data_IF_091025358334
#
_entry.id   IF_091025358334
#
_cell.length_a   1.000
_cell.length_b   1.000
_cell.length_c   1.000
_cell.angle_alpha   90.00
_cell.angle_beta   90.00
_cell.angle_gamma   90.00
#
_symmetry.space_group_name_H-M   'P 1'
#
loop_
_entity.id
_entity.type
_entity.pdbx_description
1 polymer ?
#
# COMPACT_ATOMS: atom_id res chain seq x y z
N UNK A 1 5.11 -20.83 -9.25
CA UNK A 1 4.94 -21.16 -7.96
C UNK A 1 6.23 -19.53 -7.66
N UNK A 2 5.91 -18.15 -7.57
CA UNK A 2 6.60 -17.08 -7.17
C UNK A 2 7.47 -17.00 -6.08
N UNK A 3 8.67 -16.98 -6.37
CA UNK A 3 10.01 -17.37 -4.77
C UNK A 3 9.52 -16.20 -4.22
N UNK A 4 9.37 -16.25 -2.76
CA UNK A 4 9.04 -14.44 -2.11
C UNK A 4 10.65 -13.86 -2.07
N UNK A 5 11.72 -14.22 -1.86
CA UNK A 5 13.05 -13.96 -2.43
C UNK A 5 13.42 -13.10 -3.84
N UNK A 6 12.83 -13.69 -4.60
CA UNK A 6 12.79 -13.01 -6.21
C UNK A 6 11.78 -11.68 -5.82
N UNK A 7 11.00 -12.31 -5.69
CA UNK A 7 9.95 -10.92 -5.52
C UNK A 7 10.44 -9.42 -4.68
N UNK A 8 10.91 -9.73 -3.84
CA UNK A 8 11.81 -8.62 -3.03
C UNK A 8 12.42 -8.08 -3.75
N UNK A 9 13.64 -9.09 -4.02
CA UNK A 9 14.21 -8.47 -5.05
C UNK A 9 13.90 -7.47 -5.83
N UNK A 10 13.22 -7.79 -6.83
CA UNK A 10 12.31 -6.83 -7.80
C UNK A 10 11.52 -5.81 -7.37
N UNK A 11 11.19 -6.03 -6.02
CA UNK A 11 10.46 -5.04 -5.18
C UNK A 11 11.50 -3.39 -5.03
N UNK A 12 12.32 -4.03 -4.09
CA UNK A 12 13.51 -3.52 -3.68
C UNK A 12 14.58 -3.24 -4.55
N UNK A 13 14.69 -3.44 -6.29
CA UNK A 13 15.48 -2.97 -7.05
C UNK A 13 16.34 -1.35 -7.31
N UNK A 14 14.58 -0.54 -6.78
CA UNK A 14 14.91 0.70 -6.27
C UNK A 14 15.53 0.74 -4.62
N UNK A 15 16.41 1.39 -4.73
CA UNK A 15 16.45 1.44 -3.42
C UNK A 15 16.11 2.62 -2.30
N UNK A 16 15.10 3.23 -3.01
CA UNK A 16 14.67 3.84 -2.56
C UNK A 16 12.78 3.55 -2.68
N UNK A 17 13.25 2.99 -2.73
CA UNK A 17 11.10 1.87 -2.91
C UNK A 17 11.32 1.49 -0.83
N UNK A 18 10.56 1.07 -0.33
CA UNK A 18 10.20 0.26 0.59
C UNK A 18 9.20 -0.42 0.47
N UNK A 19 9.03 -1.93 1.29
CA UNK A 19 8.39 -2.49 0.99
C UNK A 19 8.11 -3.42 2.70
N UNK A 20 7.36 -3.63 3.22
CA UNK A 20 6.68 -3.95 4.44
C UNK A 20 6.32 -5.62 4.16
N UNK A 21 6.60 -6.25 5.18
CA UNK A 21 5.86 -7.31 5.28
C UNK A 21 4.68 -7.55 6.55
N UNK A 22 3.79 -8.06 6.80
CA UNK A 22 3.07 -8.36 7.70
C UNK A 22 2.82 -10.20 7.85
N UNK A 23 3.22 -10.30 8.94
CA UNK A 23 3.18 -11.56 9.12
C UNK A 23 2.21 -11.93 10.47
N UNK A 24 1.42 -13.29 10.79
CA UNK A 24 0.91 -13.37 12.11
C UNK A 24 1.87 -14.39 13.04
N UNK A 25 1.78 -14.85 14.29
CA UNK A 25 2.52 -15.46 15.31
C UNK A 25 2.96 -16.84 14.88
N UNK A 26 2.59 -17.23 13.74
CA UNK A 26 3.09 -18.42 12.94
C UNK A 26 3.83 -17.94 12.06
N UNK A 27 4.71 -17.05 11.31
CA UNK A 27 4.87 -16.43 10.34
C UNK A 27 4.13 -17.11 8.63
N UNK A 28 2.53 -16.65 8.71
CA UNK A 28 2.24 -17.20 8.20
C UNK A 28 1.96 -15.54 7.34
N UNK A 29 1.70 -15.35 5.98
CA UNK A 29 1.83 -14.16 4.87
C UNK A 29 0.58 -13.74 5.61
N UNK A 30 0.24 -12.56 5.75
CA UNK A 30 -0.85 -11.72 6.25
C UNK A 30 -1.20 -10.30 5.50
N UNK A 31 0.12 -9.77 4.73
CA UNK A 31 0.22 -8.63 3.87
C UNK A 31 1.02 -7.99 3.55
N UNK A 32 1.29 -7.20 2.06
CA UNK A 32 2.78 -6.47 2.03
C UNK A 32 2.39 -5.70 1.43
N UNK A 33 2.94 -4.41 2.19
CA UNK A 33 2.94 -3.05 1.77
C UNK A 33 4.39 -2.89 0.68
N UNK A 34 3.93 -1.86 -0.40
CA UNK A 34 4.87 -1.70 -1.37
C UNK A 34 4.71 0.00 -1.83
N UNK A 35 6.09 0.29 -1.96
CA UNK A 35 5.73 1.72 -2.47
C UNK A 35 7.29 2.21 -3.06
N UNK A 36 6.84 2.90 -4.22
CA UNK A 36 8.37 2.86 -4.79
C UNK A 36 8.80 4.32 -4.61
N UNK A 37 10.16 5.19 -5.47
CA UNK A 37 10.55 6.21 -5.57
C UNK A 37 9.60 7.14 -5.67
N UNK A 38 8.97 7.07 -6.70
CA UNK A 38 8.20 7.55 -7.68
C UNK A 38 6.62 7.77 -7.06
N UNK A 39 6.22 6.47 -6.78
CA UNK A 39 5.41 6.53 -6.21
C UNK A 39 5.30 7.87 -4.64
N UNK A 40 6.11 7.50 -3.68
CA UNK A 40 6.43 8.59 -2.75
C UNK A 40 6.42 10.42 -3.45
N UNK A 41 7.08 10.17 -4.77
CA UNK A 41 7.44 11.83 -5.26
C UNK A 41 5.88 11.96 -5.77
N UNK A 42 5.60 11.65 -6.52
CA UNK A 42 3.82 11.78 -6.71
C UNK A 42 3.53 12.26 -6.09
N UNK A 43 3.25 11.23 -4.72
CA UNK A 43 2.71 11.20 -3.33
C UNK A 43 3.25 13.11 -2.87
N UNK A 44 4.02 13.36 -2.51
CA UNK A 44 5.01 14.56 -2.24
C UNK A 44 4.76 15.92 -3.13
N UNK A 45 4.28 15.88 -4.52
CA UNK A 45 4.17 16.63 -5.27
C UNK A 45 2.71 17.45 -4.76
N UNK A 46 1.78 16.26 -4.84
CA UNK A 46 0.03 16.46 -4.66
C UNK A 46 -0.42 15.34 -3.49
N UNK A 47 -0.01 15.96 -2.02
CA UNK A 47 -0.36 15.19 -1.19
C UNK A 47 -2.59 15.32 -0.38
N UNK A 48 -3.19 16.36 -1.41
CA UNK A 48 -4.09 17.02 -1.26
C UNK A 48 -5.33 16.00 -1.00
N UNK A 49 -5.19 14.97 -2.16
CA UNK A 49 -6.79 14.31 -1.56
C UNK A 49 -6.03 12.87 -2.14
N UNK A 50 -6.43 11.92 -1.69
CA UNK A 50 -6.30 10.32 -2.18
C UNK A 50 -7.73 9.36 -2.02
N UNK A 51 -7.88 8.85 -3.25
CA UNK A 51 -9.00 7.27 -3.79
C UNK A 51 -8.11 6.51 -2.98
N UNK A 52 -8.96 5.87 -2.20
CA UNK A 52 -8.70 3.99 -1.59
C UNK A 52 -9.44 3.47 -2.42
N UNK A 53 -8.98 2.50 -3.44
CA UNK A 53 -9.74 1.52 -4.21
C UNK A 53 -9.29 0.39 -3.73
N UNK A 54 -9.80 -0.84 -4.13
CA UNK A 54 -9.73 -1.99 -3.49
C UNK A 54 -10.32 -2.77 -4.95
N UNK A 55 -9.19 -3.56 -5.05
CA UNK A 55 -9.46 -4.65 -6.56
C UNK A 55 -9.64 -5.92 -6.19
N UNK A 56 -10.74 -6.64 -6.16
CA UNK A 56 -10.46 -7.94 -6.13
C UNK A 56 -10.39 -8.58 -7.10
N UNK A 57 -9.82 -10.07 -6.20
CA UNK A 57 -9.31 -11.49 -7.33
C UNK A 57 -8.43 -11.12 -9.05
N UNK A 58 -7.40 -10.07 -8.52
CA UNK A 58 -6.48 -9.86 -9.58
C UNK A 58 -5.00 -10.68 -9.35
N UNK A 59 -5.14 -11.41 -8.10
CA UNK A 59 -4.37 -12.60 -8.14
C UNK A 59 -4.97 -13.77 -8.09
N UNK A 60 -3.74 -14.89 -8.43
CA UNK A 60 -4.43 -16.72 -8.26
C UNK A 60 -4.75 -16.67 -6.53
N UNK A 61 -4.70 -16.18 -5.72
CA UNK A 61 -4.58 -16.05 -4.37
C UNK A 61 -5.83 -15.62 -4.26
N UNK A 62 -6.61 -14.68 -4.89
CA UNK A 62 -7.60 -14.07 -4.83
C UNK A 62 -7.32 -13.10 -3.35
N UNK A 63 -6.35 -12.38 -2.79
CA UNK A 63 -5.98 -11.50 -1.82
C UNK A 63 -6.25 -9.78 -2.60
N UNK A 64 -7.25 -9.79 -1.88
CA UNK A 64 -7.30 -8.12 -1.91
C UNK A 64 -5.90 -7.26 -2.60
N UNK A 65 -6.48 -6.28 -3.25
CA UNK A 65 -5.39 -5.42 -3.71
C UNK A 65 -5.43 -3.82 -3.76
N UNK A 66 -5.36 -3.28 -2.41
CA UNK A 66 -5.64 -1.66 -2.38
C UNK A 66 -4.31 -0.86 -2.91
N UNK A 67 -5.39 -0.41 -3.95
CA UNK A 67 -4.36 1.02 -4.41
C UNK A 67 -5.09 2.51 -4.33
N UNK A 68 -3.67 3.02 -3.69
CA UNK A 68 -4.21 4.64 -3.09
C UNK A 68 -3.66 5.30 -4.18
N UNK A 69 -4.43 6.15 -4.60
CA UNK A 69 -4.91 7.21 -5.94
C UNK A 69 -4.43 8.17 -5.57
N UNK A 70 -3.73 9.12 -6.09
CA UNK A 70 -4.00 10.40 -6.10
C UNK A 70 -4.47 10.95 -7.46
N UNK A 71 -5.39 12.23 -7.21
CA UNK A 71 -6.35 12.75 -8.07
C UNK A 71 -6.54 13.46 -9.07
N UNK A 72 -4.99 14.40 -9.06
CA UNK A 72 -4.41 15.31 -9.65
C UNK A 72 -3.89 15.40 -10.63
N UNK A 73 -2.71 13.98 -10.04
CA UNK A 73 -1.93 13.65 -11.06
C UNK A 73 -1.83 12.56 -11.53
N UNK A 74 -3.01 11.31 -11.05
CA UNK A 74 -3.22 10.19 -11.98
C UNK A 74 -2.43 9.11 -11.80
N UNK A 75 -1.53 9.54 -10.66
CA UNK A 75 -0.66 8.61 -10.04
C UNK A 75 -1.27 7.94 -8.59
N UNK A 76 -0.08 6.50 -8.80
CA UNK A 76 -0.10 5.28 -7.31
C UNK A 76 0.74 5.95 -6.44
N UNK A 77 -0.27 6.54 -5.58
CA UNK A 77 1.13 6.67 -4.15
C UNK A 77 1.16 5.68 -3.19
N UNK A 78 0.58 4.38 -3.39
CA UNK A 78 0.62 3.51 -2.56
C UNK A 78 0.00 1.97 -3.12
N UNK A 79 0.60 0.75 -2.51
CA UNK A 79 -0.34 0.14 -2.91
C UNK A 79 0.00 -1.00 -1.88
N UNK A 80 -0.87 -1.71 -1.63
CA UNK A 80 -0.58 -3.11 -0.58
C UNK A 80 -1.59 -4.38 -0.83
N UNK A 81 -1.30 -5.40 -0.45
CA UNK A 81 -2.22 -6.63 -0.50
C UNK A 81 -2.30 -7.47 0.99
N UNK A 82 -3.66 -7.14 0.94
CA UNK A 82 -3.82 -8.07 2.10
C UNK A 82 -4.38 -9.74 1.79
N UNK A 83 -4.02 -10.52 2.84
CA UNK A 83 -5.01 -11.83 3.03
C UNK A 83 -6.28 -11.54 3.25
N UNK A 84 -6.52 -11.00 4.20
CA UNK A 84 -8.13 -11.02 4.20
C UNK A 84 -8.27 -9.37 4.53
N UNK A 85 -9.38 -8.64 4.12
CA UNK A 85 -9.73 -7.50 4.35
C UNK A 85 -10.46 -7.13 5.78
N UNK A 86 -9.85 -6.80 6.46
CA UNK A 86 -10.34 -6.25 7.97
C UNK A 86 -9.54 -5.01 8.44
N UNK A 87 -10.26 -4.33 9.22
CA UNK A 87 -10.11 -3.25 9.85
C UNK A 87 -8.59 -3.04 9.92
N UNK A 88 -8.40 -3.80 11.32
CA UNK A 88 -7.13 -3.73 11.70
C UNK A 88 -5.73 -4.40 11.14
N UNK A 89 -5.75 -4.77 9.80
CA UNK A 89 -4.68 -4.62 8.46
C UNK A 89 -4.90 -3.75 7.78
N UNK A 90 -5.81 -3.06 6.89
CA UNK A 90 -6.20 -2.16 6.53
C UNK A 90 -5.66 -0.50 7.55
N UNK A 91 -5.59 -0.48 8.43
CA UNK A 91 -5.13 0.44 9.36
C UNK A 91 -3.51 0.80 9.70
N UNK A 92 -3.09 -0.87 10.05
CA UNK A 92 -1.96 -1.15 9.93
C UNK A 92 -1.10 -0.67 8.27
N UNK A 93 -1.32 -1.26 7.40
CA UNK A 93 -1.44 -0.48 5.84
C UNK A 93 -0.82 0.78 5.87
N UNK A 94 -2.41 1.82 6.28
CA UNK A 94 -2.38 3.08 6.21
C UNK A 94 -1.56 3.44 7.14
N UNK A 95 -1.03 3.25 8.44
CA UNK A 95 0.16 3.60 9.51
C UNK A 95 1.36 3.01 8.69
N UNK A 96 2.08 2.47 8.18
CA UNK A 96 3.25 2.72 7.46
C UNK A 96 2.96 3.57 6.61
N UNK A 97 2.19 3.67 5.24
CA UNK A 97 2.22 4.65 4.75
C UNK A 97 2.09 6.27 5.38
N UNK A 98 1.27 6.46 6.07
CA UNK A 98 1.76 7.54 7.56
C UNK A 98 3.02 8.00 7.72
N UNK A 99 4.05 6.71 8.15
CA UNK A 99 5.35 6.83 8.99
C UNK A 99 6.15 6.79 7.35
N UNK A 100 5.82 6.94 6.07
CA UNK A 100 7.05 6.57 5.15
C UNK A 100 6.64 8.08 4.06
N UNK A 101 5.32 8.71 5.00
CA UNK A 101 4.71 9.90 3.52
C UNK A 101 4.39 10.94 4.53
N UNK A 102 5.50 12.11 5.47
CA UNK A 102 4.95 13.13 6.10
C UNK A 102 4.05 13.94 5.93
N UNK A 103 4.07 14.17 4.46
CA UNK A 103 3.10 15.27 4.32
C UNK A 103 1.46 14.53 4.32
N UNK A 104 1.27 13.36 4.82
CA UNK A 104 -0.31 12.71 5.29
C UNK A 104 -1.35 13.51 6.10
N UNK A 105 -0.42 14.36 6.73
CA UNK A 105 -0.73 15.37 7.28
C UNK A 105 -2.20 16.61 6.74
N UNK A 106 -1.22 16.47 5.82
CA UNK A 106 -2.01 17.49 4.31
C UNK A 106 -3.17 16.80 3.78
N UNK A 107 -3.07 15.19 3.99
CA UNK A 107 -4.28 14.70 3.17
C UNK A 107 -5.46 14.35 3.97
N UNK A 108 -6.69 14.62 2.45
CA UNK A 108 -7.83 13.99 2.50
C UNK A 108 -7.92 12.55 1.61
N UNK A 109 -8.98 11.20 2.88
CA UNK A 109 -8.94 10.39 2.18
C UNK A 109 -10.49 10.49 1.99
N UNK A 110 -11.03 10.14 0.55
CA UNK A 110 -12.48 10.54 -0.02
C UNK A 110 -12.63 9.20 0.17
N UNK A 111 -14.14 8.93 0.57
CA UNK A 111 -15.01 8.00 1.35
C UNK A 111 -14.87 7.63 2.52
N UNK A 112 -14.73 8.73 3.67
CA UNK A 112 -14.54 8.57 5.18
C UNK A 112 -15.70 7.50 5.83
N UNK A 113 -16.34 6.63 4.75
CA UNK A 113 -16.56 5.41 5.73
C UNK A 113 -15.69 4.09 5.49
N UNK A 114 -14.65 4.24 5.33
CA UNK A 114 -13.51 3.22 5.66
C UNK A 114 -13.03 3.70 6.23
N UNK A 115 -13.76 2.96 8.04
CA UNK A 115 -13.21 2.69 9.33
C UNK A 115 -12.05 2.76 9.59
N UNK A 116 -11.19 3.41 9.86
CA UNK A 116 -9.62 3.55 10.35
C UNK A 116 -9.75 3.20 11.58
#
# INVERSE_FOLDING_TARGET
MNDLKEVLNILQEDPNSYVEIMTDEVNTLQGIYFQTHQMKRCFSNYPELLLPDATYKLNNLRMPLYILMEIDGNFVACTFILQHENSISISYMLNIFKKQNLLWTRTRFWGEEITI
#
